data_IF_004380017678
#
_entry.id   IF_004380017678
#
_cell.length_a   1.000
_cell.length_b   1.000
_cell.length_c   1.000
_cell.angle_alpha   90.00
_cell.angle_beta   90.00
_cell.angle_gamma   90.00
#
_symmetry.space_group_name_H-M   'P 1'
#
loop_
_entity.id
_entity.type
_entity.pdbx_description
1 polymer ?
#
# COMPACT_ATOMS: atom_id res chain seq x y z
N UNK A 1 12.06 -14.98 -1.43
CA UNK A 1 11.65 -13.86 -1.00
C UNK A 1 10.95 -13.35 0.23
N UNK A 2 11.75 -12.28 1.05
CA UNK A 2 11.11 -12.18 2.26
C UNK A 2 10.07 -11.46 2.62
N UNK A 3 9.46 -11.87 3.56
CA UNK A 3 7.87 -11.32 4.06
C UNK A 3 8.15 -9.93 4.60
N UNK A 4 7.40 -9.13 3.92
CA UNK A 4 7.27 -7.55 4.47
C UNK A 4 6.02 -7.72 5.42
N UNK A 5 6.37 -7.02 6.91
CA UNK A 5 5.19 -6.76 7.58
C UNK A 5 4.85 -4.92 6.90
N UNK A 6 3.47 -5.05 6.56
CA UNK A 6 3.07 -3.56 5.94
C UNK A 6 1.60 -3.62 6.93
N UNK A 7 1.88 -2.15 7.06
CA UNK A 7 0.21 -1.59 7.48
C UNK A 7 -0.25 -1.02 6.57
N UNK A 8 -1.71 -0.85 6.71
CA UNK A 8 -2.50 -0.40 5.56
C UNK A 8 -3.84 0.24 6.29
N UNK A 9 -3.35 1.75 6.37
CA UNK A 9 -4.26 2.69 6.89
C UNK A 9 -6.01 3.29 6.19
N UNK A 10 -6.74 3.14 6.00
CA UNK A 10 -7.96 3.07 5.40
C UNK A 10 -9.24 4.11 6.11
N UNK A 11 -10.01 4.73 5.23
CA UNK A 11 -10.91 5.55 5.79
C UNK A 11 -12.14 4.87 5.95
N UNK A 12 -11.89 4.10 5.18
CA UNK A 12 -13.64 2.89 5.42
C UNK A 12 -13.12 1.87 5.34
N UNK A 13 -14.37 0.78 6.11
CA UNK A 13 -14.52 -0.52 6.34
C UNK A 13 -14.83 -1.17 5.77
N UNK A 14 -15.65 -0.66 4.66
CA UNK A 14 -15.80 -1.66 3.20
C UNK A 14 -14.23 -1.57 2.59
N UNK A 15 -13.15 -0.63 2.12
CA UNK A 15 -11.94 -0.69 1.58
C UNK A 15 -11.13 -1.87 2.67
N UNK A 16 -11.25 -1.86 3.70
CA UNK A 16 -10.61 -2.46 4.89
C UNK A 16 -11.12 -4.12 4.45
N UNK A 17 -11.84 -4.46 4.52
CA UNK A 17 -12.62 -5.98 4.08
C UNK A 17 -11.90 -6.14 2.92
N UNK A 18 -12.06 -5.16 1.93
CA UNK A 18 -11.54 -5.48 0.59
C UNK A 18 -10.14 -5.96 -0.04
N UNK A 19 -9.14 -5.15 0.97
CA UNK A 19 -8.03 -5.16 0.81
C UNK A 19 -7.40 -5.93 1.55
N UNK A 20 -8.07 -6.67 2.71
CA UNK A 20 -7.95 -8.07 3.71
C UNK A 20 -8.03 -8.85 2.62
N UNK A 21 -9.27 -9.00 1.91
CA UNK A 21 -9.49 -10.27 1.47
C UNK A 21 -8.69 -10.52 -0.46
N UNK A 22 -8.19 -8.92 -0.44
CA UNK A 22 -7.16 -9.03 -2.22
C UNK A 22 -5.83 -9.65 -1.35
N UNK A 23 -5.35 -9.02 -0.13
CA UNK A 23 -4.22 -10.04 0.25
C UNK A 23 -4.03 -11.30 0.62
N UNK A 24 -5.31 -11.54 1.34
CA UNK A 24 -4.89 -13.13 1.43
C UNK A 24 -5.43 -14.01 0.08
N UNK A 25 -6.29 -13.71 -0.64
CA UNK A 25 -6.04 -14.12 -2.20
C UNK A 25 -5.09 -14.32 -3.00
N UNK A 26 -3.82 -13.33 -2.86
CA UNK A 26 -2.90 -13.06 -3.47
C UNK A 26 -1.64 -13.92 -2.84
N UNK A 27 -1.72 -14.71 -1.16
CA UNK A 27 -1.34 -15.01 -0.33
C UNK A 27 -0.90 -14.60 0.29
N UNK A 28 -1.16 -13.42 0.67
CA UNK A 28 -0.01 -13.10 2.14
C UNK A 28 -1.22 -13.01 3.26
N UNK A 29 -1.32 -12.88 4.65
CA UNK A 29 -1.89 -12.56 5.80
C UNK A 29 -2.05 -11.26 6.26
N UNK A 30 -3.56 -11.38 6.97
CA UNK A 30 -3.83 -10.75 7.93
C UNK A 30 -3.29 -10.61 9.55
N UNK A 31 -3.00 -9.88 10.73
CA UNK A 31 -2.51 -10.12 11.50
C UNK A 31 -4.31 -9.44 12.57
N UNK A 32 -4.31 -8.22 12.43
CA UNK A 32 -4.90 -7.27 12.77
C UNK A 32 -5.84 -6.46 11.81
N UNK A 33 -7.35 -5.91 12.66
CA UNK A 33 -7.93 -5.41 11.79
C UNK A 33 -8.46 -4.40 12.92
N UNK A 34 -8.06 -3.33 13.33
CA UNK A 34 -8.48 -2.28 13.98
C UNK A 34 -9.12 -1.16 13.41
N UNK A 35 -10.88 -1.69 13.72
CA UNK A 35 -11.61 -0.63 13.36
C UNK A 35 -12.22 0.22 14.54
N UNK A 36 -11.99 2.01 14.88
CA UNK A 36 -12.20 2.11 16.00
C UNK A 36 -13.89 2.33 15.97
N UNK A 37 -14.30 1.60 16.05
CA UNK A 37 -16.10 1.48 16.69
C UNK A 37 -16.04 2.33 17.53
N UNK A 38 -16.93 3.66 17.18
CA UNK A 38 -17.68 4.75 18.51
C UNK A 38 -16.38 5.76 18.61
N UNK A 39 -16.92 7.29 18.00
CA UNK A 39 -16.88 8.23 18.82
C UNK A 39 -16.71 9.61 17.71
N UNK A 40 -17.93 9.98 17.26
CA UNK A 40 -17.91 11.31 16.31
C UNK A 40 -16.87 11.60 15.39
N UNK A 41 -15.24 10.80 15.17
CA UNK A 41 -14.31 11.23 14.35
C UNK A 41 -13.69 10.05 13.61
N UNK A 42 -13.61 10.41 12.63
CA UNK A 42 -13.30 9.40 11.14
C UNK A 42 -12.23 8.62 11.66
N UNK A 43 -12.08 8.07 12.48
CA UNK A 43 -10.72 7.37 12.67
C UNK A 43 -10.67 6.18 11.78
N UNK A 44 -8.92 6.26 10.88
CA UNK A 44 -8.47 4.96 9.94
C UNK A 44 -8.91 3.66 10.54
N UNK A 45 -9.55 3.40 9.57
CA UNK A 45 -9.06 1.51 9.75
C UNK A 45 -7.51 1.39 9.32
N UNK A 46 -6.99 0.49 10.62
CA UNK A 46 -5.84 0.17 10.41
C UNK A 46 -6.05 -1.71 10.01
N UNK A 47 -5.30 -2.33 8.99
CA UNK A 47 -4.84 -3.81 8.70
C UNK A 47 -3.68 -3.66 8.85
N UNK A 48 -3.14 -4.86 9.60
CA UNK A 48 -1.68 -5.47 9.74
C UNK A 48 -1.55 -6.51 8.69
N UNK A 49 -0.66 -6.49 8.01
CA UNK A 49 -0.68 -7.81 6.78
C UNK A 49 0.76 -7.78 6.89
N UNK A 50 1.13 -9.41 6.79
CA UNK A 50 2.54 -10.12 6.15
C UNK A 50 2.41 -10.45 4.88
N UNK A 51 3.61 -10.11 4.10
CA UNK A 51 3.10 -10.12 2.87
C UNK A 51 4.37 -10.02 1.37
N UNK A 52 4.51 -10.61 0.49
CA UNK A 52 6.00 -10.62 -0.46
C UNK A 52 5.61 -9.69 -1.18
N UNK A 53 6.71 -8.35 -1.62
CA UNK A 53 6.71 -7.91 -2.45
C UNK A 53 5.94 -7.25 -3.47
N UNK A 54 5.72 -8.43 -3.99
CA UNK A 54 4.64 -8.97 -4.80
C UNK A 54 3.35 -8.87 -4.66
N UNK A 55 2.78 -9.34 -3.55
CA UNK A 55 1.09 -9.51 -2.97
C UNK A 55 1.26 -7.65 -2.48
N UNK A 56 2.20 -7.03 -2.28
CA UNK A 56 1.39 -5.80 -1.76
C UNK A 56 1.73 -4.91 -3.11
N UNK A 57 2.69 -4.97 -4.39
CA UNK A 57 1.95 -4.55 -6.11
C UNK A 57 1.14 -4.80 -5.92
N UNK A 58 0.68 -6.28 -5.88
CA UNK A 58 -1.05 -6.66 -6.54
C UNK A 58 -1.87 -6.09 -6.02
N UNK A 59 -2.08 -5.55 -4.74
CA UNK A 59 -2.92 -4.78 -3.52
C UNK A 59 -2.90 -3.32 -3.66
N UNK A 60 -2.02 -2.66 -4.01
CA UNK A 60 -1.81 -1.39 -4.88
C UNK A 60 -2.06 -1.20 -5.89
N UNK A 61 -1.74 -2.39 -6.61
CA UNK A 61 -3.04 -2.11 -8.17
C UNK A 61 -4.25 -1.87 -7.94
N UNK A 62 -4.85 -3.10 -7.35
CA UNK A 62 -6.32 -2.87 -7.30
C UNK A 62 -6.98 -2.16 -6.50
N UNK A 63 -6.10 -1.18 -5.55
CA UNK A 63 -6.28 -0.17 -4.57
C UNK A 63 -6.58 0.93 -6.11
N UNK A 64 -5.56 1.18 -6.50
CA UNK A 64 -4.81 2.42 -7.78
C UNK A 64 -5.66 2.63 -9.25
N UNK A 65 -6.16 0.95 -9.59
CA UNK A 65 -6.13 0.52 -10.93
C UNK A 65 -8.53 0.56 -10.87
N UNK A 66 -8.60 -0.46 -10.02
CA UNK A 66 -9.71 -0.76 -9.44
C UNK A 66 -10.83 0.24 -9.18
N UNK A 67 -10.28 0.75 -8.24
CA UNK A 67 -11.04 1.70 -7.44
C UNK A 67 -10.75 3.34 -7.63
N UNK A 68 -9.38 2.94 -8.44
CA UNK A 68 -8.91 4.97 -8.53
C UNK A 68 -9.00 5.49 -7.16
N UNK A 69 -8.39 5.26 -6.41
CA UNK A 69 -8.15 5.63 -4.63
C UNK A 69 -6.53 6.11 -5.14
N UNK A 70 -5.98 7.33 -4.07
CA UNK A 70 -5.15 7.74 -3.84
C UNK A 70 -4.09 6.28 -3.24
N UNK A 71 -3.03 6.02 -3.29
CA UNK A 71 -2.20 5.49 -2.40
C UNK A 71 -0.77 5.99 -2.07
N UNK A 72 -0.57 5.83 -0.99
CA UNK A 72 0.61 6.50 -0.53
C UNK A 72 1.19 5.29 0.63
N UNK A 73 2.86 4.47 -0.38
CA UNK A 73 3.67 3.67 0.79
C UNK A 73 4.74 4.64 0.93
N UNK A 74 4.55 4.85 2.66
CA UNK A 74 5.72 4.96 3.41
C UNK A 74 6.66 4.06 3.57
N UNK A 75 8.02 4.16 3.33
CA UNK A 75 9.06 2.98 3.39
C UNK A 75 10.03 3.45 4.19
N UNK A 76 9.97 4.97 4.95
CA UNK A 76 10.68 5.56 5.93
C UNK A 76 10.28 5.00 7.75
N UNK A 77 8.76 4.23 7.34
CA UNK A 77 8.51 3.89 8.85
C UNK A 77 8.94 1.99 8.70
N UNK A 78 8.62 1.53 10.03
CA UNK A 78 8.62 -0.32 10.28
C UNK A 78 7.55 -0.31 11.30
N UNK A 79 7.07 -1.11 10.83
CA UNK A 79 6.51 -1.35 9.47
C UNK A 79 6.22 0.03 8.18
N UNK A 80 6.59 -0.81 7.22
CA UNK A 80 6.01 0.21 6.19
C UNK A 80 4.94 0.28 6.03
N UNK A 81 4.18 1.88 5.85
CA UNK A 81 2.75 2.27 6.03
C UNK A 81 2.14 2.40 4.51
N UNK A 82 1.03 1.47 4.44
CA UNK A 82 0.88 1.96 3.09
C UNK A 82 -0.85 2.61 3.57
N UNK A 83 -0.92 4.39 3.02
CA UNK A 83 -1.97 4.98 3.31
C UNK A 83 -2.92 5.00 2.19
N UNK A 84 -4.41 4.22 2.60
CA UNK A 84 -5.68 5.04 0.82
C UNK A 84 -6.46 5.47 0.95
N UNK A 85 -6.32 6.22 0.52
CA UNK A 85 -7.27 7.84 0.38
C UNK A 85 -8.30 7.74 -0.78
N UNK A 86 -9.41 7.28 -0.78
CA UNK A 86 -10.53 7.14 -1.21
C UNK A 86 -11.28 8.60 -1.56
N UNK A 87 -10.88 9.50 -0.86
CA UNK A 87 -11.84 10.70 -0.69
C UNK A 87 -11.09 11.53 -2.16
N UNK A 88 -10.08 11.28 -2.30
CA UNK A 88 -8.90 11.57 -3.68
C UNK A 88 -8.91 10.57 -4.92
N UNK A 89 -9.58 10.21 -5.66
CA UNK A 89 -10.08 8.99 -7.35
C UNK A 89 -9.26 9.76 -7.93
N UNK A 90 -7.76 9.85 -7.91
CA UNK A 90 -7.03 10.22 -9.30
C UNK A 90 -6.25 8.92 -9.45
N UNK A 91 -6.17 8.00 -8.53
CA UNK A 91 -5.63 6.51 -8.96
C UNK A 91 -3.82 6.11 -9.10
N UNK A 92 -3.37 7.74 -8.39
CA UNK A 92 -2.24 7.49 -7.80
C UNK A 92 -1.23 6.69 -7.09
N UNK A 93 -0.20 6.77 -7.00
CA UNK A 93 0.71 5.96 -6.52
C UNK A 93 1.66 6.77 -6.24
N UNK A 94 1.81 7.32 -4.45
CA UNK A 94 2.86 7.82 -3.92
C UNK A 94 3.88 6.65 -2.85
N UNK A 95 4.93 7.13 -3.41
CA UNK A 95 5.80 6.36 -3.03
C UNK A 95 7.05 6.85 -2.00
N UNK A 96 6.90 7.07 -0.90
CA UNK A 96 8.31 7.38 0.27
C UNK A 96 9.09 6.35 0.53
N UNK A 97 10.48 6.43 -0.37
CA UNK A 97 11.40 5.62 -0.25
C UNK A 97 12.10 5.91 1.28
N UNK A 98 12.73 4.88 1.15
CA UNK A 98 13.44 4.41 2.90
C UNK A 98 13.81 5.53 3.12
N UNK A 99 14.47 6.10 2.12
CA UNK A 99 15.60 7.36 2.20
C UNK A 99 14.74 8.68 2.46
N UNK A 100 13.95 8.87 2.36
CA UNK A 100 12.87 9.97 2.58
C UNK A 100 12.25 10.76 0.93
N UNK A 101 13.04 10.36 0.01
CA UNK A 101 12.52 10.58 -1.31
C UNK A 101 11.52 10.33 -1.56
N UNK A 102 10.48 11.11 -2.63
CA UNK A 102 8.96 11.05 -3.02
C UNK A 102 8.98 11.15 -4.27
N UNK A 103 8.36 10.12 -4.68
CA UNK A 103 8.40 9.47 -5.99
C UNK A 103 6.74 9.23 -6.55
N UNK A 104 6.53 10.10 -7.23
CA UNK A 104 4.71 10.31 -7.71
C UNK A 104 4.74 9.31 -9.28
N UNK A 105 4.30 8.07 -8.78
CA UNK A 105 3.54 7.11 -10.09
C UNK A 105 1.91 7.71 -9.87
N UNK A 106 2.09 8.98 -11.78
CA UNK A 106 0.39 8.85 -12.07
C UNK A 106 0.30 8.06 -13.21
N UNK A 107 1.16 7.41 -13.71
CA UNK A 107 0.03 6.28 -14.20
C UNK A 107 0.71 4.83 -14.01
N UNK A 108 0.07 3.93 -12.79
CA UNK A 108 1.25 2.80 -12.80
C UNK A 108 1.11 2.13 -13.96
N UNK A 109 2.87 1.62 -14.26
CA UNK A 109 3.01 0.50 -15.67
C UNK A 109 1.89 -0.36 -15.60
N UNK A 110 1.31 -0.75 -17.04
CA UNK A 110 0.93 -1.98 -17.29
C UNK A 110 1.48 -3.38 -16.80
N UNK A 111 2.41 -3.44 -16.43
CA UNK A 111 2.74 -4.59 -15.83
C UNK A 111 3.35 -4.67 -14.40
N UNK A 112 2.80 -5.23 -13.23
CA UNK A 112 3.03 -5.06 -11.91
C UNK A 112 4.43 -5.39 -11.83
N UNK A 113 5.35 -6.11 -12.66
CA UNK A 113 6.93 -6.79 -12.47
C UNK A 113 7.74 -5.05 -12.44
N UNK A 114 7.32 -3.99 -13.16
CA UNK A 114 7.74 -2.75 -13.06
C UNK A 114 7.72 -1.63 -11.86
N UNK A 115 6.55 -2.32 -10.92
CA UNK A 115 6.27 -1.55 -10.37
C UNK A 115 6.68 -2.68 -8.90
N UNK A 116 7.24 -3.68 -9.25
CA UNK A 116 7.73 -4.48 -8.14
C UNK A 116 9.33 -3.98 -7.88
N UNK A 117 9.86 -3.84 -9.27
CA UNK A 117 11.83 -3.35 -8.72
C UNK A 117 11.58 -1.86 -8.20
N UNK A 118 10.19 -1.26 -9.10
CA UNK A 118 10.71 0.27 -8.26
C UNK A 118 10.08 0.45 -6.66
N UNK A 119 9.24 -0.78 -6.08
CA UNK A 119 9.16 -0.55 -4.38
C UNK A 119 10.34 -1.30 -3.79
N UNK A 120 10.97 -2.42 -4.43
CA UNK A 120 12.38 -3.23 -4.06
C UNK A 120 13.54 -1.69 -3.94
N UNK A 121 13.63 -1.00 -5.24
CA UNK A 121 14.68 -0.43 -5.36
C UNK A 121 14.43 1.07 -4.13
N UNK A 122 12.91 1.20 -3.66
CA UNK A 122 13.07 1.89 -2.56
C UNK A 122 12.74 1.52 -1.51
N UNK A 123 12.76 0.15 -1.24
CA UNK A 123 12.82 -0.28 0.17
C UNK A 123 14.25 -0.64 0.86
N UNK A 124 14.98 -0.71 -0.55
CA UNK A 124 16.71 -0.67 -0.44
C UNK A 124 17.43 0.72 0.17
N UNK A 125 16.60 1.40 -0.44
CA UNK A 125 17.47 2.89 -0.39
C UNK A 125 18.00 2.96 -1.47
N UNK A 126 17.93 2.40 -2.85
CA UNK A 126 19.05 2.35 -4.04
C UNK A 126 18.75 3.66 -4.66
N UNK A 127 19.06 4.77 -4.65
CA UNK A 127 18.78 6.08 -5.35
C UNK A 127 18.71 5.70 -7.21
N UNK A 128 19.71 5.34 -7.47
CA UNK A 128 20.07 4.59 -8.83
C UNK A 128 18.96 4.28 -9.52
N UNK A 129 17.96 3.52 -8.67
CA UNK A 129 16.65 2.19 -9.17
C UNK A 129 15.52 2.71 -8.89
N UNK A 130 15.42 4.16 -8.86
CA UNK A 130 13.86 4.70 -8.44
C UNK A 130 13.91 6.30 -9.47
N UNK A 131 15.22 6.77 -9.92
CA UNK A 131 15.02 7.87 -11.24
C UNK A 131 14.84 7.16 -12.16
#
# INVERSE_FOLDING_TARGET
MDDLNVVFEMSDTGMAEMITTQIEQEGGSTTDQIAAKNLALTLPVIVGGVLTVVTLVKVIFYVIREFRCRSILDLTVDPPKNTVDCSVRDGRLILITRDGQTVEVVNPPKDDLDLAKLIEAALSGNKSAVD
#
